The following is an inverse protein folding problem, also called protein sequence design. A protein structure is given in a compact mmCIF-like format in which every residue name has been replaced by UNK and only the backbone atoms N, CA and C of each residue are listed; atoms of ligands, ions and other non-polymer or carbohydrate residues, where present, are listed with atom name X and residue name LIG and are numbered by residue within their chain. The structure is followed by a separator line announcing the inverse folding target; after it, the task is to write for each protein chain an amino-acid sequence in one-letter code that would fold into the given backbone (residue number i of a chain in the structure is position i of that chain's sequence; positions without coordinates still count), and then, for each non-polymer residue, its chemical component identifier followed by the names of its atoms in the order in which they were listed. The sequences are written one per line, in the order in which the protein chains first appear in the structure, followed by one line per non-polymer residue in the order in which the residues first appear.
data_IF_270258022693
#
_entry.id   IF_270258022693
#
_cell.length_a   1.000
_cell.length_b   1.000
_cell.length_c   1.000
_cell.angle_alpha   90.00
_cell.angle_beta   90.00
_cell.angle_gamma   90.00
#
_symmetry.space_group_name_H-M   'P 1'
#
loop_
_entity.id
_entity.type
_entity.pdbx_description
1 polymer ?
#
# COMPACT_ATOMS: atom_id res chain seq x y z
N UNK A 1 -15.63 -0.68 -20.77
CA UNK A 1 -14.29 -0.15 -19.83
C UNK A 1 -14.43 1.18 -19.38
N UNK A 2 -14.93 2.41 -20.13
CA UNK A 2 -14.72 3.98 -19.75
C UNK A 2 -15.61 4.00 -18.43
N UNK A 3 -16.81 3.17 -18.62
CA UNK A 3 -17.81 3.48 -17.48
C UNK A 3 -17.33 2.61 -15.92
N UNK A 4 -17.05 1.44 -16.26
CA UNK A 4 -16.19 0.87 -14.60
C UNK A 4 -15.30 1.48 -14.46
N UNK A 5 -14.53 1.99 -15.11
CA UNK A 5 -13.07 2.70 -14.60
C UNK A 5 -13.47 3.58 -13.85
N UNK A 6 -14.70 4.69 -13.67
CA UNK A 6 -15.44 5.60 -13.31
C UNK A 6 -15.85 5.18 -11.61
N UNK A 7 -16.61 3.71 -11.71
CA UNK A 7 -17.34 3.07 -10.47
C UNK A 7 -15.90 1.96 -9.42
N UNK A 8 -14.93 2.61 -9.94
CA UNK A 8 -13.63 1.63 -9.17
C UNK A 8 -13.94 0.38 -9.32
N UNK A 9 -15.05 -0.46 -10.05
CA UNK A 9 -15.20 -1.85 -9.83
C UNK A 9 -13.78 -2.26 -10.64
N UNK A 10 -13.77 -3.80 -10.29
CA UNK A 10 -12.84 -4.26 -10.64
C UNK A 10 -13.23 -4.79 -12.19
N UNK A 11 -12.75 -4.54 -13.13
CA UNK A 11 -12.58 -5.20 -14.95
C UNK A 11 -12.29 -6.91 -14.88
N UNK A 12 -12.75 -7.61 -15.47
CA UNK A 12 -12.45 -8.91 -15.73
C UNK A 12 -10.72 -8.94 -16.67
N UNK A 13 -9.53 -9.34 -16.22
CA UNK A 13 -8.34 -9.26 -16.84
C UNK A 13 -8.34 -9.58 -18.22
N UNK A 14 -9.61 -10.48 -18.95
CA UNK A 14 -9.63 -10.43 -20.74
C UNK A 14 -9.96 -8.96 -21.14
N UNK A 15 -10.57 -7.97 -20.62
CA UNK A 15 -10.87 -6.74 -20.85
C UNK A 15 -9.82 -5.74 -20.66
N UNK A 16 -8.44 -6.00 -20.15
CA UNK A 16 -7.24 -5.61 -20.14
C UNK A 16 -6.45 -4.54 -21.40
N UNK A 17 -7.09 -3.30 -21.75
CA UNK A 17 -6.67 -2.90 -23.01
C UNK A 17 -4.89 -3.13 -23.17
N UNK A 18 -4.15 -3.22 -21.99
CA UNK A 18 -3.00 -3.10 -21.56
C UNK A 18 -2.03 -4.06 -21.93
N UNK A 19 -3.05 -5.68 -21.41
CA UNK A 19 -2.29 -6.66 -21.65
C UNK A 19 -1.50 -7.04 -20.49
N UNK A 20 -1.90 -5.98 -19.46
CA UNK A 20 -0.89 -6.54 -18.24
C UNK A 20 -1.44 -7.12 -17.00
N UNK A 21 -3.19 -7.86 -17.45
CA UNK A 21 -3.62 -8.76 -16.39
C UNK A 21 -4.18 -7.33 -14.95
N UNK A 22 -4.62 -6.47 -15.37
CA UNK A 22 -4.62 -5.28 -14.31
C UNK A 22 -6.25 -5.06 -14.31
N UNK A 23 -6.53 -5.57 -13.00
CA UNK A 23 -8.77 -5.42 -12.97
C UNK A 23 -8.59 -3.69 -13.39
N UNK A 24 -7.51 -2.73 -13.60
CA UNK A 24 -8.12 -1.37 -13.37
C UNK A 24 -7.17 -0.79 -14.14
N UNK A 25 -7.09 -0.95 -15.86
CA UNK A 25 -6.62 -0.63 -16.90
C UNK A 25 -6.55 0.28 -17.25
N UNK A 26 -7.46 1.29 -17.32
CA UNK A 26 -7.25 2.90 -16.80
C UNK A 26 -6.55 3.49 -16.20
N UNK A 27 -6.57 3.01 -14.56
CA UNK A 27 -6.06 3.61 -13.61
C UNK A 27 -5.06 2.86 -12.72
N UNK A 28 -3.99 1.98 -13.01
CA UNK A 28 -3.45 0.85 -12.23
C UNK A 28 -3.63 0.99 -10.46
N UNK A 29 -3.58 2.16 -10.31
CA UNK A 29 -3.34 2.12 -8.52
C UNK A 29 -5.53 2.16 -7.94
N UNK A 30 -5.53 2.35 -8.60
CA UNK A 30 -7.22 2.04 -8.50
C UNK A 30 -7.81 0.83 -7.83
N UNK A 31 -6.87 -0.08 -7.79
CA UNK A 31 -6.95 -1.40 -7.50
C UNK A 31 -7.26 -1.67 -5.86
N UNK A 32 -6.16 -0.63 -5.56
CA UNK A 32 -6.04 -0.59 -3.87
C UNK A 32 -7.12 0.17 -3.39
N UNK A 33 -8.12 1.31 -4.08
CA UNK A 33 -8.71 1.84 -3.37
C UNK A 33 -10.49 1.00 -3.29
N UNK A 34 -10.79 -0.29 -4.47
CA UNK A 34 -11.38 -1.16 -4.05
C UNK A 34 -11.00 -2.34 -3.02
N UNK A 35 -9.73 -2.66 -2.69
CA UNK A 35 -10.31 -3.12 -1.39
C UNK A 35 -10.17 -2.24 0.16
N UNK A 36 -9.93 -0.69 -0.24
CA UNK A 36 -10.44 -0.23 0.93
C UNK A 36 -12.04 0.41 1.12
N UNK A 37 -12.72 0.21 -0.14
CA UNK A 37 -13.89 0.36 -0.38
C UNK A 37 -14.41 -1.14 0.35
N UNK A 38 -14.20 -1.63 -0.30
CA UNK A 38 -14.80 -2.94 0.64
C UNK A 38 -14.46 -3.15 2.41
N UNK A 39 -13.48 -2.88 2.79
CA UNK A 39 -12.95 -3.17 3.99
C UNK A 39 -13.67 -2.11 4.72
N UNK A 40 -14.63 -0.53 3.99
CA UNK A 40 -15.41 0.52 4.77
C UNK A 40 -16.53 -0.47 4.96
N UNK A 41 -16.66 -1.14 3.58
CA UNK A 41 -18.06 -1.41 3.78
C UNK A 41 -18.68 -2.58 4.99
N UNK A 42 -17.55 -3.81 5.06
CA UNK A 42 -17.12 -4.83 6.39
C UNK A 42 -17.08 -4.10 7.31
N UNK A 43 -16.13 -2.73 7.65
CA UNK A 43 -16.21 -2.13 8.75
C UNK A 43 -17.53 -1.73 9.14
N UNK A 44 -18.41 -1.05 8.45
CA UNK A 44 -19.93 -0.43 8.56
C UNK A 44 -20.82 -1.47 9.02
N UNK A 45 -20.43 -2.32 8.67
CA UNK A 45 -21.96 -3.87 8.38
C UNK A 45 -21.33 -4.33 9.56
N UNK A 46 -20.15 -4.76 10.14
CA UNK A 46 -19.75 -6.07 11.33
C UNK A 46 -18.28 -5.63 11.79
N UNK A 47 -17.53 -4.87 11.80
CA UNK A 47 -16.17 -5.01 12.53
C UNK A 47 -16.39 -3.77 13.25
N UNK A 48 -17.39 -2.93 13.17
CA UNK A 48 -17.63 -1.85 14.90
C UNK A 48 -18.13 -1.79 15.17
N UNK A 49 -18.40 -3.62 15.33
CA UNK A 49 -19.11 -4.09 16.96
C UNK A 49 -17.96 -5.16 17.44
N UNK A 50 -16.99 -5.09 17.05
CA UNK A 50 -15.75 -6.11 16.93
C UNK A 50 -14.72 -5.67 18.61
N UNK A 51 -14.87 -6.16 19.73
CA UNK A 51 -14.32 -5.98 20.66
C UNK A 51 -12.70 -5.60 20.55
N UNK A 52 -12.06 -5.31 21.74
CA UNK A 52 -10.51 -5.07 21.45
C UNK A 52 -9.76 -6.45 21.38
N UNK A 53 -10.10 -7.24 22.08
CA UNK A 53 -9.70 -8.90 22.26
C UNK A 53 -9.87 -9.27 20.57
N UNK A 54 -10.73 -9.13 19.95
CA UNK A 54 -11.35 -9.65 18.55
C UNK A 54 -10.66 -8.76 17.41
N UNK A 55 -10.10 -7.52 17.72
CA UNK A 55 -9.30 -7.37 16.77
C UNK A 55 -7.80 -7.24 16.84
N UNK A 56 -7.52 -7.81 18.33
CA UNK A 56 -6.17 -8.14 18.42
C UNK A 56 -5.67 -9.20 17.25
N UNK A 57 -7.09 -10.50 17.62
CA UNK A 57 -6.98 -11.15 17.54
C UNK A 57 -6.93 -11.58 15.88
N UNK A 58 -7.64 -10.75 15.18
CA UNK A 58 -7.32 -10.18 13.59
C UNK A 58 -6.38 -9.12 12.95
N UNK A 59 -5.62 -8.23 13.72
CA UNK A 59 -4.19 -7.87 13.69
C UNK A 59 -3.20 -9.11 13.75
N UNK A 60 -2.86 -10.32 14.69
CA UNK A 60 -1.99 -11.23 15.01
C UNK A 60 -2.01 -12.23 13.26
N UNK A 61 -3.43 -12.50 13.36
CA UNK A 61 -3.87 -13.59 12.06
C UNK A 61 -3.36 -12.88 11.06
N UNK A 62 -3.38 -11.25 10.54
CA UNK A 62 -3.14 -10.38 9.13
C UNK A 62 -1.96 -10.14 9.63
N UNK A 63 -1.03 -10.03 10.49
CA UNK A 63 0.06 -10.27 10.88
C UNK A 63 1.01 -11.19 10.14
N UNK A 64 0.52 -12.27 10.53
CA UNK A 64 0.99 -13.48 9.62
C UNK A 64 0.85 -13.89 8.48
N UNK A 65 -0.60 -13.20 7.85
CA UNK A 65 -0.24 -13.49 6.34
C UNK A 65 0.23 -12.35 5.89
N UNK A 66 1.01 -11.27 6.27
CA UNK A 66 1.95 -10.66 6.01
C UNK A 66 3.34 -11.12 6.26
N UNK A 67 3.83 -11.40 6.95
CA UNK A 67 4.94 -12.33 7.24
C UNK A 67 4.69 -13.84 6.00
N UNK A 68 3.92 -14.10 6.07
CA UNK A 68 3.94 -15.65 5.09
C UNK A 68 4.00 -14.86 3.47
N UNK A 69 3.67 -13.75 3.18
CA UNK A 69 3.69 -13.39 1.93
C UNK A 69 5.28 -12.39 1.83
N UNK A 70 5.97 -11.94 2.82
CA UNK A 70 6.91 -11.07 2.78
C UNK A 70 7.91 -12.10 2.49
N UNK A 71 7.91 -13.25 3.30
CA UNK A 71 8.84 -13.99 3.49
C UNK A 71 9.11 -15.26 2.58
N UNK A 72 7.63 -15.32 1.32
CA UNK A 72 7.33 -16.62 0.56
C UNK A 72 7.39 -17.49 1.20
N UNK A 73 6.62 -17.76 2.57
CA UNK A 73 6.38 -19.13 3.08
C UNK A 73 5.81 -19.76 2.16
N UNK A 74 4.56 -19.45 2.00
CA UNK A 74 3.42 -20.08 0.92
C UNK A 74 2.67 -21.20 2.15
N UNK A 75 2.48 -21.04 3.16
CA UNK A 75 2.07 -21.95 4.08
C UNK A 75 1.26 -22.59 3.26
N UNK A 76 0.01 -21.80 2.91
CA UNK A 76 -1.68 -22.42 1.92
C UNK A 76 -1.13 -23.07 0.78
N UNK A 77 0.00 -22.81 0.03
CA UNK A 77 0.01 -23.31 -1.41
C UNK A 77 -0.35 -22.01 -2.48
N UNK A 78 -0.65 -21.16 -2.36
CA UNK A 78 -0.69 -19.76 -2.91
C UNK A 78 -0.19 -19.21 -4.09
N UNK A 79 1.06 -19.37 -3.56
CA UNK A 79 2.17 -18.47 -3.82
C UNK A 79 3.00 -19.45 -4.65
N UNK A 80 2.82 -20.79 -5.20
CA UNK A 80 3.44 -21.67 -5.85
C UNK A 80 3.79 -21.24 -7.27
N UNK A 81 2.85 -20.05 -7.85
CA UNK A 81 3.04 -19.76 -9.26
C UNK A 81 3.43 -18.05 -9.71
N UNK A 82 4.13 -17.68 -8.04
CA UNK A 82 4.76 -16.59 -7.89
C UNK A 82 6.12 -16.74 -8.57
N UNK A 83 6.46 -16.20 -9.62
CA UNK A 83 8.01 -16.17 -10.18
C UNK A 83 8.67 -15.03 -10.00
N UNK A 84 8.13 -13.87 -10.00
CA UNK A 84 8.84 -12.33 -9.95
C UNK A 84 8.42 -12.25 -8.45
N UNK A 85 9.03 -11.13 -7.96
CA UNK A 85 8.94 -9.89 -6.73
C UNK A 85 9.04 -10.76 -5.70
N UNK A 86 9.59 -12.11 -5.57
CA UNK A 86 9.79 -12.74 -4.42
C UNK A 86 9.98 -12.25 -3.38
N UNK A 87 9.81 -12.84 -1.96
CA UNK A 87 10.46 -11.76 -0.91
C UNK A 87 10.31 -10.23 -0.78
N UNK A 88 8.96 -10.17 -1.30
CA UNK A 88 8.54 -8.76 -1.66
C UNK A 88 6.56 -8.42 -1.15
N UNK A 89 6.22 -7.57 -1.14
CA UNK A 89 4.92 -7.57 -0.73
C UNK A 89 3.93 -7.20 -1.81
N UNK A 90 4.77 -6.73 -2.96
CA UNK A 90 4.38 -6.78 -4.47
C UNK A 90 3.32 -7.49 -5.14
N UNK A 91 2.05 -6.78 -5.46
CA UNK A 91 0.79 -7.35 -6.17
C UNK A 91 -0.21 -7.25 -5.58
N UNK A 92 -1.49 -7.94 -6.23
CA UNK A 92 -2.82 -7.22 -5.82
C UNK A 92 -3.64 -6.86 -7.11
N UNK A 93 -2.93 -7.19 -7.86
CA UNK A 93 -3.95 -5.78 -8.97
C UNK A 93 -4.75 -6.93 -10.08
N UNK A 94 -4.38 -8.24 -9.79
CA UNK A 94 -5.56 -8.80 -11.19
C UNK A 94 -6.12 -9.77 -9.75
N UNK A 95 -7.37 -10.55 -11.37
CA UNK A 95 -8.05 -11.49 -10.28
C UNK A 95 -7.76 -13.17 -9.75
N UNK A 96 -6.43 -13.13 -10.34
CA UNK A 96 -5.67 -14.69 -9.92
C UNK A 96 -5.96 -14.69 -8.71
N UNK A 97 -6.01 -15.73 -8.19
CA UNK A 97 -5.91 -16.09 -7.13
C UNK A 97 -4.82 -15.91 -6.00
N UNK A 98 -3.77 -15.76 -6.21
CA UNK A 98 -2.38 -15.42 -6.19
C UNK A 98 -2.46 -13.82 -5.63
N UNK A 99 -2.82 -13.20 -6.85
CA UNK A 99 -3.18 -11.72 -6.59
C UNK A 99 -4.06 -11.51 -5.61
N UNK A 100 -5.24 -12.34 -5.63
CA UNK A 100 -6.53 -12.06 -4.43
C UNK A 100 -5.93 -12.04 -3.42
N UNK A 101 -5.34 -12.85 -2.83
CA UNK A 101 -4.54 -13.43 -1.67
C UNK A 101 -3.39 -12.04 -1.03
N UNK A 102 -2.84 -12.08 -1.76
CA UNK A 102 -1.72 -10.67 -2.14
C UNK A 102 -2.58 -9.22 -1.95
N UNK A 103 -3.70 -8.99 -2.36
CA UNK A 103 -4.65 -8.10 -1.99
C UNK A 103 -5.13 -8.06 -0.93
N UNK A 104 -5.39 -9.15 -0.50
CA UNK A 104 -6.20 -9.19 1.21
C UNK A 104 -5.00 -9.18 2.02
N UNK A 105 -3.97 -9.65 1.98
CA UNK A 105 -2.95 -10.02 2.34
C UNK A 105 -2.32 -8.46 3.14
N UNK A 106 -2.12 -7.69 2.40
CA UNK A 106 -2.22 -6.02 2.13
C UNK A 106 -2.97 -5.08 2.59
N UNK A 107 -4.15 -5.29 2.66
CA UNK A 107 -5.14 -4.61 3.08
C UNK A 107 -5.32 -4.90 4.94
N UNK A 108 -5.50 -6.30 5.06
CA UNK A 108 -6.10 -7.03 6.47
C UNK A 108 -4.94 -6.00 7.77
N UNK A 109 -3.47 -5.90 7.71
CA UNK A 109 -2.90 -6.21 8.57
C UNK A 109 -3.06 -4.54 9.29
N UNK A 110 -2.84 -3.30 8.23
CA UNK A 110 -2.74 -1.61 8.24
C UNK A 110 -4.11 -1.63 8.76
N UNK A 111 -5.13 -2.22 8.15
CA UNK A 111 -6.75 -1.89 8.43
C UNK A 111 -6.89 -2.13 9.89
N UNK A 112 -6.75 -3.30 10.61
CA UNK A 112 -6.87 -4.05 11.81
C UNK A 112 -6.02 -2.97 12.66
N UNK A 113 -4.76 -3.29 12.43
CA UNK A 113 -3.94 -2.49 13.20
C UNK A 113 -4.63 -0.76 13.88
N UNK A 114 -4.50 -0.28 12.61
CA UNK A 114 -5.42 0.98 12.58
C UNK A 114 -6.60 1.00 13.56
N UNK A 115 -7.58 -0.07 13.21
CA UNK A 115 -8.68 0.29 14.47
C UNK A 115 -8.34 -0.06 15.57
N UNK A 116 -7.78 -1.00 15.85
CA UNK A 116 -6.97 -1.71 17.29
C UNK A 116 -6.27 -0.37 17.89
N UNK A 117 -5.52 0.39 17.08
CA UNK A 117 -4.92 1.99 17.35
C UNK A 117 -5.98 2.71 17.87
N UNK A 118 -6.82 2.93 17.18
CA UNK A 118 -7.72 4.03 17.34
C UNK A 118 -8.38 3.54 18.68
N UNK A 119 -8.92 2.08 19.03
CA UNK A 119 -10.01 1.86 20.40
C UNK A 119 -8.89 1.86 21.34
N UNK A 120 -7.52 1.92 21.14
CA UNK A 120 -6.98 1.44 22.27
C UNK A 120 -6.62 3.36 23.09
N UNK A 121 -6.85 3.78 22.09
CA UNK A 121 -6.59 5.30 22.29
C UNK A 121 -5.40 5.74 22.84
N UNK A 122 -4.01 4.71 23.13
CA UNK A 122 -2.75 5.23 23.85
C UNK A 122 -1.89 5.61 22.51
N UNK A 123 -2.14 6.65 22.03
CA UNK A 123 -0.86 7.53 21.17
C UNK A 123 0.02 8.12 21.81
N UNK A 124 0.91 7.57 21.06
CA UNK A 124 2.50 8.46 21.15
C UNK A 124 2.60 10.33 21.20
N UNK A 125 3.11 10.57 21.42
CA UNK A 125 2.74 12.34 21.96
C UNK A 125 4.38 12.26 21.62
N UNK A 126 4.60 13.45 20.36
CA UNK A 126 5.84 13.67 20.35
C UNK A 126 5.72 14.74 19.31
N UNK A 127 6.80 15.95 20.33
CA UNK A 127 6.90 16.99 19.97
C UNK A 127 7.12 17.04 18.33
N UNK A 128 7.04 18.17 17.57
CA UNK A 128 7.49 18.21 16.28
C UNK A 128 7.13 17.09 15.48
N UNK A 129 5.39 16.39 16.01
CA UNK A 129 5.39 14.87 15.39
C UNK A 129 5.71 14.63 13.41
N UNK A 130 4.86 15.63 13.24
CA UNK A 130 4.84 15.83 11.52
C UNK A 130 5.85 15.81 10.95
N UNK A 131 6.88 15.99 11.45
CA UNK A 131 8.51 16.76 10.96
C UNK A 131 9.41 14.79 10.87
N UNK A 132 9.12 14.25 12.01
CA UNK A 132 9.54 12.81 12.81
C UNK A 132 9.12 11.87 11.43
N UNK A 133 7.93 12.08 11.19
CA UNK A 133 6.96 10.92 10.78
C UNK A 133 7.72 11.24 9.48
N UNK A 134 7.83 11.94 8.92
CA UNK A 134 7.88 12.35 7.45
C UNK A 134 9.42 11.74 7.42
N UNK A 135 10.45 12.27 8.06
CA UNK A 135 11.90 11.97 8.21
C UNK A 135 11.81 10.46 8.45
N UNK A 136 11.25 9.90 9.28
CA UNK A 136 11.09 8.03 9.22
C UNK A 136 10.70 7.43 7.78
N UNK A 137 9.45 7.90 7.29
CA UNK A 137 8.92 7.64 6.02
C UNK A 137 10.39 8.16 5.09
N UNK A 138 10.62 9.11 5.09
CA UNK A 138 11.55 9.09 4.22
C UNK A 138 12.58 8.25 3.89
N UNK A 139 13.31 7.85 4.66
CA UNK A 139 14.59 7.05 5.50
C UNK A 139 14.40 5.47 5.05
N UNK A 140 12.66 5.03 5.52
CA UNK A 140 12.45 3.81 4.94
C UNK A 140 12.23 3.84 4.02
N UNK A 141 11.48 4.60 2.82
CA UNK A 141 11.47 4.50 1.95
C UNK A 141 12.87 4.60 0.70
N UNK A 142 13.77 5.06 1.17
CA UNK A 142 15.23 5.39 0.68
C UNK A 142 16.09 4.35 1.03
N UNK A 143 15.83 3.38 1.41
CA UNK A 143 16.24 1.78 2.10
C UNK A 143 16.65 0.98 0.97
N UNK A 144 17.80 0.94 0.30
CA UNK A 144 18.59 0.19 -1.01
C UNK A 144 18.02 -1.31 -0.59
N UNK A 145 17.84 -2.02 -1.30
CA UNK A 145 17.77 -3.86 -1.54
C UNK A 145 19.29 -4.05 -0.66
N UNK A 146 18.51 -4.93 0.13
CA UNK A 146 19.84 -5.14 1.13
C UNK A 146 20.27 -6.71 0.96
N UNK A 147 19.38 -7.81 0.38
CA UNK A 147 20.10 -9.15 -0.46
C UNK A 147 19.37 -9.03 -1.60
N UNK A 148 20.39 -10.06 -2.23
CA UNK A 148 20.25 -10.80 -3.71
C UNK A 148 20.68 -12.05 -3.69
N UNK A 149 20.01 -13.11 -4.47
CA UNK A 149 20.62 -14.12 -4.78
C UNK A 149 19.91 -14.59 -3.45
N UNK A 150 20.67 -15.59 -2.63
CA UNK A 150 20.48 -16.45 -1.41
C UNK A 150 20.31 -15.66 -0.06
N UNK A 151 20.05 -14.25 -0.06
CA UNK A 151 19.63 -13.50 1.01
C UNK A 151 18.87 -12.46 0.39
N UNK A 152 17.84 -12.47 -0.38
CA UNK A 152 17.01 -11.95 -0.89
C UNK A 152 15.71 -11.89 0.09
N UNK A 153 15.70 -12.88 0.77
CA UNK A 153 14.79 -13.25 2.01
C UNK A 153 15.05 -11.70 3.20
N UNK A 154 16.17 -11.17 2.88
CA UNK A 154 15.96 -10.00 4.07
C UNK A 154 15.81 -9.06 2.99
N UNK A 155 14.90 -8.84 2.20
CA UNK A 155 14.67 -7.50 1.72
C UNK A 155 12.66 -8.11 2.16
N UNK A 156 12.42 -9.21 2.19
CA UNK A 156 11.30 -9.70 2.80
C UNK A 156 10.89 -9.15 3.87
N UNK A 157 11.92 -9.52 4.71
CA UNK A 157 12.53 -9.13 6.07
C UNK A 157 11.88 -7.66 6.81
N UNK A 158 12.57 -7.05 5.90
CA UNK A 158 12.60 -5.71 6.01
C UNK A 158 11.11 -5.19 5.92
N UNK A 159 10.82 -5.30 4.66
CA UNK A 159 9.16 -4.74 4.44
C UNK A 159 8.02 -5.27 5.26
N UNK A 160 8.41 -6.73 6.40
CA UNK A 160 8.00 -6.99 7.20
C UNK A 160 8.05 -6.05 8.31
N UNK A 161 9.24 -5.68 8.97
CA UNK A 161 9.27 -5.07 9.74
C UNK A 161 8.80 -3.54 9.66
N UNK A 162 8.99 -2.60 8.21
CA UNK A 162 8.69 -2.07 8.02
C UNK A 162 6.93 -1.93 8.31
N UNK A 163 5.90 -2.85 7.33
CA UNK A 163 5.00 -2.70 7.54
C UNK A 163 3.79 -3.14 9.21
N UNK A 164 4.69 -4.35 9.51
CA UNK A 164 4.61 -4.57 10.92
C UNK A 164 4.82 -3.98 12.02
N UNK A 165 5.94 -3.08 12.06
CA UNK A 165 6.14 -1.96 13.18
C UNK A 165 6.53 -0.85 13.16
N UNK A 166 7.38 -0.24 11.94
CA UNK A 166 7.56 0.82 12.03
C UNK A 166 6.22 1.89 11.59
N UNK A 167 5.20 1.17 10.48
CA UNK A 167 4.42 1.72 9.86
C UNK A 167 3.30 2.15 11.04
N UNK A 168 2.67 1.25 11.84
CA UNK A 168 2.02 1.44 13.18
C UNK A 168 2.23 2.22 14.03
N UNK A 169 4.00 2.42 14.41
CA UNK A 169 4.56 3.38 15.04
C UNK A 169 4.39 4.85 14.86
N UNK A 170 4.59 5.40 13.65
CA UNK A 170 5.03 6.07 12.62
C UNK A 170 3.24 6.66 12.62
N UNK A 171 2.39 5.77 12.60
CA UNK A 171 0.45 6.30 12.46
C UNK A 171 0.23 6.95 14.19
N UNK A 172 0.87 6.33 14.77
CA UNK A 172 0.44 6.33 16.49
C UNK A 172 1.12 8.04 16.67
N UNK A 173 2.63 7.84 16.22
CA UNK A 173 3.08 9.30 16.60
C UNK A 173 2.56 10.10 16.02
N UNK A 174 2.18 10.42 14.88
CA UNK A 174 1.23 11.33 14.03
C UNK A 174 0.26 11.70 14.13
N UNK A 175 -0.58 10.51 14.64
CA UNK A 175 -1.88 10.77 15.53
C UNK A 175 -2.37 11.25 16.49
N UNK A 176 -1.13 10.77 17.19
CA UNK A 176 -0.85 11.38 18.65
C UNK A 176 -0.30 12.67 18.95
N UNK A 177 0.43 13.62 17.77
CA UNK A 177 1.33 14.98 17.79
C UNK A 177 0.12 15.59 17.75
N UNK A 178 0.09 17.01 18.11
CA UNK A 178 -0.39 18.26 17.98
C UNK A 178 0.25 19.20 16.77
N UNK A 179 -0.03 19.56 15.55
CA UNK A 179 0.77 20.66 14.97
C UNK A 179 0.43 21.89 15.41
N UNK A 180 0.84 23.10 15.25
CA UNK A 180 1.27 24.54 15.58
C UNK A 180 1.64 25.10 14.54
N UNK A 181 1.39 26.41 14.54
CA UNK A 181 1.73 27.64 13.99
C UNK A 181 1.91 26.92 11.96
N UNK A 182 3.02 27.52 11.33
CA UNK A 182 3.28 27.54 9.80
C UNK A 182 2.85 26.20 9.60
N UNK A 183 3.12 25.33 10.55
CA UNK A 183 3.50 23.40 9.83
C UNK A 183 1.76 23.28 9.77
N UNK A 184 0.89 23.73 10.65
CA UNK A 184 -0.81 23.43 10.28
C UNK A 184 -1.07 23.51 8.51
N UNK A 185 -0.62 24.58 8.16
CA UNK A 185 -0.78 24.76 7.02
C UNK A 185 0.00 24.12 5.57
N UNK A 186 1.28 23.80 5.90
CA UNK A 186 1.74 22.53 5.26
C UNK A 186 1.34 21.48 5.28
N UNK A 187 1.10 20.81 6.70
CA UNK A 187 0.43 19.29 6.95
C UNK A 187 -1.09 19.56 6.16
N UNK A 188 -1.74 20.69 6.10
CA UNK A 188 -3.05 20.49 5.49
C UNK A 188 -3.38 20.41 3.86
N UNK A 189 -2.02 21.31 3.56
CA UNK A 189 -1.72 21.46 2.09
C UNK A 189 -1.40 19.89 1.63
N UNK A 190 -0.74 19.08 2.32
CA UNK A 190 -0.28 17.86 1.63
C UNK A 190 -1.09 16.81 1.87
N UNK A 191 -2.24 16.46 3.25
CA UNK A 191 -3.31 16.06 3.26
C UNK A 191 -4.34 16.73 1.69
N UNK A 192 -4.46 17.91 1.45
CA UNK A 192 -5.15 17.63 0.56
C UNK A 192 -4.72 17.51 -0.89
N UNK A 193 -3.93 17.53 -1.44
CA UNK A 193 -3.09 17.01 -2.73
C UNK A 193 -3.00 15.76 -2.42
N UNK A 194 -3.12 14.88 -1.04
CA UNK A 194 -2.46 13.52 -1.21
C UNK A 194 -3.33 12.42 -1.97
N UNK A 195 -4.95 13.00 -1.72
CA UNK A 195 -5.67 12.05 -2.91
C UNK A 195 -5.86 12.42 -4.33
N UNK A 196 -5.88 13.38 -4.60
CA UNK A 196 -5.87 13.96 -6.09
C UNK A 196 -3.89 13.56 -6.76
N UNK A 197 -3.25 13.54 -6.14
CA UNK A 197 -1.82 12.92 -6.66
C UNK A 197 -2.17 11.57 -6.50
N UNK A 198 -2.51 11.25 -5.80
CA UNK A 198 -2.73 9.32 -5.92
C UNK A 198 -3.52 8.86 -6.51
N UNK A 199 -4.55 9.51 -6.94
CA UNK A 199 -5.64 9.14 -8.60
C UNK A 199 -4.69 9.87 -9.76
N UNK A 200 -4.09 10.74 -10.25
CA UNK A 200 -3.69 11.30 -11.24
C UNK A 200 -2.26 11.50 -12.06
N UNK A 201 -1.14 10.80 -10.36
CA UNK A 201 0.18 10.56 -11.16
C UNK A 201 0.07 8.85 -11.97
N UNK A 202 -0.41 7.67 -11.76
CA UNK A 202 -0.37 7.46 -13.03
C UNK A 202 -0.65 7.30 -14.54
N UNK A 203 -1.87 8.13 -14.81
CA UNK A 203 -2.44 7.97 -16.15
C UNK A 203 -1.13 9.31 -16.77
N UNK A 204 -0.43 10.38 -16.07
CA UNK A 204 0.82 11.15 -16.35
C UNK A 204 1.77 10.09 -16.73
N UNK A 205 2.60 9.32 -15.63
CA UNK A 205 3.09 8.14 -15.99
C UNK A 205 3.04 7.51 -17.15
N UNK A 206 1.97 7.05 -17.53
CA UNK A 206 1.08 6.45 -18.92
C UNK A 206 1.52 7.03 -19.91
N UNK A 207 1.38 8.29 -20.03
CA UNK A 207 1.49 9.47 -20.95
C UNK A 207 3.07 9.51 -21.26
N UNK A 208 3.82 9.86 -20.20
CA UNK A 208 4.85 9.76 -20.25
C UNK A 208 5.56 8.74 -20.90
N UNK A 209 5.49 7.50 -20.25
CA UNK A 209 5.94 6.54 -20.85
C UNK A 209 5.66 5.98 -22.49
N UNK A 210 4.59 6.60 -22.68
CA UNK A 210 4.41 6.60 -23.81
C UNK A 210 4.97 7.25 -25.29
N UNK A 211 4.89 8.75 -24.18
CA UNK A 211 5.74 9.79 -25.23
C UNK A 211 7.51 9.18 -25.31
N UNK A 212 8.05 8.64 -24.31
CA UNK A 212 8.92 8.24 -24.14
C UNK A 212 9.42 7.33 -25.35
N UNK A 213 8.56 6.14 -25.04
CA UNK A 213 8.63 5.10 -26.14
C UNK A 213 8.72 6.00 -27.61
N UNK A 214 8.25 6.29 -28.41
CA UNK A 214 8.17 7.52 -29.30
C UNK A 214 9.43 8.35 -29.65
N UNK A 215 10.46 8.29 -28.32
CA UNK A 215 11.54 9.25 -28.56
C UNK A 215 12.69 8.92 -27.84
N UNK A 216 12.62 7.82 -28.02
CA UNK A 216 14.15 6.96 -27.53
C UNK A 216 15.53 7.91 -27.89
N UNK A 217 15.71 8.63 -28.76
CA UNK A 217 16.84 8.67 -29.45
C UNK A 217 17.50 10.16 -28.94
N UNK A 218 16.50 10.85 -28.03
CA UNK A 218 16.42 11.70 -26.91
C UNK A 218 17.31 11.70 -25.95
N UNK A 219 18.43 12.93 -25.57
CA UNK A 219 18.97 12.49 -24.35
C UNK A 219 18.39 12.23 -23.28
N UNK A 220 18.74 11.43 -21.85
CA UNK A 220 18.22 11.33 -20.61
C UNK A 220 17.57 12.50 -20.03
N UNK A 221 18.02 13.78 -19.60
CA UNK A 221 17.91 14.80 -19.52
C UNK A 221 16.16 15.47 -19.56
N UNK A 222 16.15 14.94 -21.21
CA UNK A 222 14.43 15.39 -21.67
C UNK A 222 13.48 14.19 -21.28
N UNK A 223 14.18 13.44 -20.83
CA UNK A 223 13.16 12.30 -20.51
C UNK A 223 12.18 12.46 -19.07
N UNK A 224 12.86 13.77 -18.08
CA UNK A 224 12.67 13.83 -16.54
C UNK A 224 11.97 15.26 -16.27
N UNK A 225 11.65 15.85 -17.82
CA UNK A 225 10.73 17.37 -17.49
C UNK A 225 9.49 17.18 -17.50
#
# INVERSE_FOLDING_TARGET
MMLLGFTMLPALSKWDIRGWGETNALNGPTWSLMWEYLANILYALFIRHFSKTMLGIFVAFSAFLTLNLALNLDVFGLFSTRSYAIYTVIGGWSTTPDQLCIGISRLLYPFFAGLLLSRINKLIKVKAGFWWCSLLVAALLVAPHFGTGDTAWINGAYDAFCILLMFPLIVSMGAGSSVTGRSVKVCKFFGEISYPLYITHYPLIYMQVAWASHHKDLPLGTHIC
#
